data_IF_116337539132
#
_entry.id   IF_116337539132
#
_cell.length_a   1.000
_cell.length_b   1.000
_cell.length_c   1.000
_cell.angle_alpha   90.00
_cell.angle_beta   90.00
_cell.angle_gamma   90.00
#
_symmetry.space_group_name_H-M   'P 1'
#
loop_
_entity.id
_entity.type
_entity.pdbx_description
1 polymer ?
#
# COMPACT_ATOMS: atom_id res chain seq x y z
N UNK A 1 -54.62 1.72 -8.20
CA UNK A 1 -53.74 1.94 -6.91
C UNK A 1 -53.03 0.36 -6.98
N UNK A 2 -53.32 -0.97 -8.01
CA UNK A 2 -52.19 -1.59 -8.03
C UNK A 2 -50.95 -1.46 -8.80
N UNK A 3 -51.41 -0.73 -9.53
CA UNK A 3 -49.96 -0.19 -10.31
C UNK A 3 -48.64 0.95 -9.68
N UNK A 4 -49.38 1.11 -8.64
CA UNK A 4 -48.19 1.64 -7.84
C UNK A 4 -47.82 1.11 -7.12
N UNK A 5 -48.26 -0.30 -6.68
CA UNK A 5 -47.22 -1.33 -5.87
C UNK A 5 -46.25 -1.69 -6.76
N UNK A 6 -46.50 -2.13 -8.44
CA UNK A 6 -45.65 -2.60 -8.79
C UNK A 6 -44.48 -1.80 -9.52
N UNK A 7 -44.47 -0.41 -9.44
CA UNK A 7 -43.54 0.46 -9.53
C UNK A 7 -42.57 0.45 -7.92
N UNK A 8 -43.33 0.32 -6.77
CA UNK A 8 -42.68 0.34 -5.86
C UNK A 8 -41.30 -0.86 -5.50
N UNK A 9 -42.04 -1.99 -6.18
CA UNK A 9 -41.24 -2.92 -6.15
C UNK A 9 -40.09 -3.20 -6.65
N UNK A 10 -40.43 -2.44 -7.96
CA UNK A 10 -39.29 -2.37 -8.69
C UNK A 10 -38.09 -1.77 -8.56
N UNK A 11 -38.28 -0.26 -8.36
CA UNK A 11 -37.35 0.48 -7.63
C UNK A 11 -36.92 -0.53 -6.72
N UNK A 12 -37.23 -1.02 -5.04
CA UNK A 12 -35.99 -1.90 -4.52
C UNK A 12 -35.42 -2.57 -4.73
N UNK A 13 -36.04 -3.69 -6.17
CA UNK A 13 -34.61 -4.46 -6.56
C UNK A 13 -33.53 -3.73 -7.45
N UNK A 14 -34.01 -2.53 -7.95
CA UNK A 14 -32.84 -1.85 -8.40
C UNK A 14 -31.85 -1.22 -7.40
N UNK A 15 -32.41 -0.95 -6.30
CA UNK A 15 -31.57 -0.64 -5.22
C UNK A 15 -30.42 -1.33 -4.86
N UNK A 16 -30.91 -2.96 -4.67
CA UNK A 16 -30.28 -4.17 -4.40
C UNK A 16 -29.29 -4.04 -4.98
N UNK A 17 -29.27 -4.09 -6.25
CA UNK A 17 -28.47 -4.70 -7.28
C UNK A 17 -27.02 -3.46 -7.14
N UNK A 18 -27.70 -2.41 -6.99
CA UNK A 18 -26.54 -1.05 -6.96
C UNK A 18 -25.40 -1.56 -5.55
N UNK A 19 -26.64 -1.88 -4.56
CA UNK A 19 -25.72 -1.95 -3.37
C UNK A 19 -24.55 -3.15 -3.29
N UNK A 20 -24.73 -4.35 -4.13
CA UNK A 20 -23.67 -5.33 -4.33
C UNK A 20 -23.09 -5.03 -5.48
N UNK A 21 -23.28 -3.83 -6.49
CA UNK A 21 -21.67 -3.95 -7.38
C UNK A 21 -20.76 -3.26 -6.53
N UNK A 22 -21.03 -2.77 -5.47
CA UNK A 22 -19.90 -1.70 -4.16
C UNK A 22 -19.60 -2.08 -3.77
N UNK A 23 -19.37 -3.36 -3.59
CA UNK A 23 -18.61 -4.23 -2.13
C UNK A 23 -17.60 -4.44 -2.50
N UNK A 24 -16.47 -3.97 -3.35
CA UNK A 24 -15.19 -4.60 -3.82
C UNK A 24 -14.49 -3.11 -3.57
N UNK A 25 -14.85 -2.03 -3.78
CA UNK A 25 -14.58 -0.61 -3.29
C UNK A 25 -13.55 -0.63 -2.23
N UNK A 26 -13.41 -1.00 -1.37
CA UNK A 26 -12.25 -1.10 -0.18
C UNK A 26 -11.58 -2.31 -0.23
N UNK A 27 -11.58 -3.27 -1.10
CA UNK A 27 -10.69 -4.29 -0.91
C UNK A 27 -9.74 -4.41 -1.09
N UNK A 28 -8.82 -4.93 -0.29
CA UNK A 28 -7.05 -4.85 -0.69
C UNK A 28 -6.68 -6.15 -1.28
N UNK A 29 -5.89 -5.67 -2.11
CA UNK A 29 -5.70 -6.86 -3.67
C UNK A 29 -3.79 -7.38 -3.00
N UNK A 30 -3.98 -8.78 -3.42
CA UNK A 30 -2.18 -9.54 -3.15
C UNK A 30 -1.87 -9.13 -4.60
N UNK A 31 -0.81 -9.24 -5.38
CA UNK A 31 0.08 -9.48 -6.78
C UNK A 31 -0.76 -10.15 -7.52
N UNK A 32 -1.42 -11.49 -6.87
CA UNK A 32 -1.26 -13.12 -7.68
C UNK A 32 -2.93 -12.09 -8.84
N UNK A 33 -3.33 -11.51 -8.29
CA UNK A 33 -4.67 -11.25 -9.02
C UNK A 33 -4.74 -10.20 -9.47
N UNK A 34 -3.52 -9.21 -10.18
CA UNK A 34 -3.77 -8.40 -10.74
C UNK A 34 -3.59 -7.91 -12.32
N UNK A 35 -3.86 -7.32 -12.94
CA UNK A 35 -3.37 -7.12 -14.37
C UNK A 35 -2.17 -6.27 -14.31
N UNK A 36 -2.00 -5.75 -13.13
CA UNK A 36 -0.84 -4.40 -13.17
C UNK A 36 -0.02 -4.51 -12.08
N UNK A 37 0.46 -4.85 -11.38
CA UNK A 37 1.10 -4.57 -9.81
C UNK A 37 2.17 -2.84 -10.03
N UNK A 38 1.49 -2.46 -8.83
CA UNK A 38 1.74 -0.91 -8.23
C UNK A 38 3.33 -0.90 -8.12
N UNK A 39 3.93 0.51 -9.01
CA UNK A 39 5.01 0.90 -8.87
C UNK A 39 5.34 1.78 -9.00
N UNK A 40 6.80 2.14 -8.20
CA UNK A 40 7.10 3.22 -8.06
C UNK A 40 7.68 4.05 -9.62
N UNK A 41 7.68 5.64 -9.33
CA UNK A 41 7.54 6.23 -10.68
C UNK A 41 9.39 5.78 -10.94
N UNK A 42 9.23 5.31 -12.28
CA UNK A 42 10.69 4.88 -12.69
C UNK A 42 10.91 2.88 -11.90
N UNK A 43 9.75 2.34 -11.53
CA UNK A 43 10.46 1.30 -10.80
C UNK A 43 10.97 1.35 -9.42
N UNK A 44 11.28 -0.29 -9.55
CA UNK A 44 11.39 -0.55 -7.42
C UNK A 44 13.04 0.03 -7.52
N UNK A 45 13.57 0.03 -9.14
CA UNK A 45 15.16 0.55 -8.92
C UNK A 45 15.13 1.88 -8.38
N UNK A 46 14.20 2.67 -8.74
CA UNK A 46 13.90 4.10 -8.29
C UNK A 46 14.09 4.60 -6.98
N UNK A 47 12.98 3.41 -6.41
CA UNK A 47 12.88 3.53 -4.80
C UNK A 47 13.40 2.98 -3.77
N UNK A 48 14.27 2.09 -4.34
CA UNK A 48 15.69 2.23 -3.54
C UNK A 48 16.01 3.46 -3.57
N UNK A 49 16.75 3.70 -4.78
CA UNK A 49 17.38 5.36 -4.92
C UNK A 49 17.03 6.79 -3.84
N UNK A 50 16.07 6.81 -3.85
CA UNK A 50 14.76 6.88 -2.96
C UNK A 50 15.22 6.39 -1.64
N UNK A 51 15.01 5.54 -1.06
CA UNK A 51 15.02 5.28 0.64
C UNK A 51 16.35 5.54 0.34
N UNK A 52 17.55 5.38 -0.06
CA UNK A 52 19.08 5.58 -0.11
C UNK A 52 19.40 6.96 -0.17
N UNK A 53 18.56 7.98 -0.48
CA UNK A 53 18.49 9.35 -0.15
C UNK A 53 18.45 9.68 0.99
N UNK A 54 16.80 9.45 1.41
CA UNK A 54 15.79 9.78 2.55
C UNK A 54 16.44 9.48 3.99
N UNK A 55 17.35 7.77 4.37
CA UNK A 55 17.57 7.30 5.12
C UNK A 55 18.51 8.08 5.88
N UNK A 56 18.53 7.71 7.13
CA UNK A 56 19.49 8.76 8.21
C UNK A 56 19.71 7.07 8.83
N UNK A 57 20.93 6.81 8.89
CA UNK A 57 21.13 5.97 9.67
C UNK A 57 21.49 6.18 11.01
N UNK A 58 20.66 5.69 12.29
CA UNK A 58 20.60 6.44 13.62
C UNK A 58 22.10 6.65 14.31
N UNK A 59 21.82 6.83 14.93
CA UNK A 59 23.60 7.21 15.70
C UNK A 59 23.47 5.83 17.16
N UNK A 60 22.47 5.66 17.26
CA UNK A 60 22.56 4.40 18.89
C UNK A 60 22.88 3.09 17.64
N UNK A 61 22.07 3.43 16.41
CA UNK A 61 22.35 1.83 15.84
C UNK A 61 24.12 1.41 15.27
N UNK A 62 24.55 2.78 14.96
CA UNK A 62 25.98 2.95 14.17
C UNK A 62 26.93 2.26 15.53
N UNK A 63 26.64 2.55 16.69
CA UNK A 63 27.54 2.78 17.72
C UNK A 63 27.36 1.30 18.50
N UNK A 64 26.18 0.22 18.25
CA UNK A 64 25.70 -0.96 18.51
C UNK A 64 26.13 -1.69 17.26
N UNK A 65 26.56 -0.94 16.21
CA UNK A 65 26.98 -2.03 15.18
C UNK A 65 25.64 -3.26 14.22
N UNK A 66 24.58 -2.32 14.52
CA UNK A 66 23.06 -2.64 14.14
C UNK A 66 22.93 -2.86 12.88
N UNK A 67 23.60 -4.05 12.17
CA UNK A 67 23.19 -4.16 10.68
C UNK A 67 22.10 -4.88 10.30
N UNK A 68 21.35 -5.30 9.10
CA UNK A 68 20.36 -5.89 9.00
C UNK A 68 19.13 -5.07 8.34
N UNK A 69 18.46 -6.20 7.86
CA UNK A 69 17.12 -5.72 7.10
C UNK A 69 15.93 -5.69 7.86
N UNK A 70 15.19 -4.66 7.64
CA UNK A 70 13.66 -3.92 8.43
C UNK A 70 12.92 -4.19 7.36
N UNK A 71 11.88 -5.50 7.70
CA UNK A 71 10.80 -5.48 6.63
C UNK A 71 9.51 -5.06 7.15
N UNK A 72 8.86 -4.43 6.09
CA UNK A 72 7.65 -3.39 6.24
C UNK A 72 6.53 -3.61 5.10
N UNK A 73 5.78 -3.55 5.06
CA UNK A 73 4.28 -3.49 4.42
C UNK A 73 3.44 -2.49 4.68
N UNK A 74 3.18 -2.00 3.44
CA UNK A 74 2.16 -0.95 3.08
C UNK A 74 0.98 -1.31 2.17
N UNK A 75 0.03 -0.54 2.20
CA UNK A 75 -0.68 -0.61 0.88
C UNK A 75 -0.78 0.55 0.30
N UNK A 76 -0.90 0.30 -1.47
CA UNK A 76 -0.58 1.51 -2.11
C UNK A 76 -2.13 1.53 -2.37
N UNK A 77 -2.47 2.94 -2.42
CA UNK A 77 -4.14 2.80 -2.49
C UNK A 77 -4.34 3.49 -4.03
N UNK A 78 -5.63 3.57 -4.31
CA UNK A 78 -5.76 3.91 -5.65
C UNK A 78 -4.88 4.81 -6.22
N UNK A 79 -4.81 6.04 -5.37
CA UNK A 79 -4.03 7.45 -6.40
C UNK A 79 -2.70 7.18 -5.61
N UNK A 80 -2.16 5.81 -5.40
CA UNK A 80 -0.62 5.61 -5.09
C UNK A 80 -0.22 6.20 -3.91
N UNK A 81 -1.18 6.45 -2.84
CA UNK A 81 -0.56 7.07 -2.14
C UNK A 81 -0.32 6.15 -0.71
N UNK A 82 0.52 6.00 -0.06
CA UNK A 82 1.22 4.99 1.06
C UNK A 82 0.10 4.89 1.99
N UNK A 83 -0.12 3.75 2.67
CA UNK A 83 -1.26 3.80 3.84
C UNK A 83 -0.92 2.42 4.58
N UNK A 84 -0.97 2.31 5.90
CA UNK A 84 -1.11 1.37 6.67
C UNK A 84 0.55 0.63 7.16
N UNK A 85 0.71 1.55 6.78
CA UNK A 85 2.73 1.00 6.74
C UNK A 85 2.60 0.58 8.24
N UNK A 86 3.52 -0.48 8.51
CA UNK A 86 4.25 -1.03 9.40
C UNK A 86 5.12 -2.00 9.13
N UNK A 87 6.06 -2.27 10.56
CA UNK A 87 7.20 -3.00 10.40
C UNK A 87 6.45 -4.42 10.60
N UNK A 88 6.63 -5.49 9.84
CA UNK A 88 6.78 -6.63 9.94
C UNK A 88 7.50 -7.58 10.69
N UNK A 89 8.78 -7.15 10.33
CA UNK A 89 10.18 -7.91 10.74
C UNK A 89 10.91 -6.73 11.17
N UNK A 90 11.09 -6.13 12.68
CA UNK A 90 12.00 -5.12 12.76
C UNK A 90 13.48 -5.45 13.33
N UNK A 91 14.62 -4.97 13.37
CA UNK A 91 15.71 -4.76 13.69
C UNK A 91 15.95 -4.05 14.76
N UNK A 92 16.27 -3.12 14.96
CA UNK A 92 16.22 -2.17 16.15
C UNK A 92 14.87 -1.50 16.52
N UNK A 93 14.19 -1.20 17.41
CA UNK A 93 13.34 -0.03 17.35
C UNK A 93 14.65 1.71 16.83
N UNK A 94 15.34 1.69 16.65
CA UNK A 94 15.87 3.05 16.27
C UNK A 94 15.60 3.14 14.13
N UNK A 95 16.15 1.64 14.00
CA UNK A 95 16.11 1.48 13.00
C UNK A 95 14.63 1.61 12.14
N UNK A 96 13.81 0.81 13.10
CA UNK A 96 12.71 0.65 12.89
C UNK A 96 11.87 2.34 12.54
N UNK A 97 11.62 2.70 13.12
CA UNK A 97 11.61 4.30 13.48
C UNK A 97 11.76 5.28 12.48
N UNK A 98 12.89 5.03 11.82
CA UNK A 98 13.65 6.21 10.54
C UNK A 98 12.80 4.71 9.59
N UNK A 99 12.91 3.50 9.29
CA UNK A 99 12.21 3.12 7.93
C UNK A 99 10.99 4.05 8.09
N UNK A 100 9.99 3.75 9.25
CA UNK A 100 8.88 3.99 8.62
C UNK A 100 8.76 5.74 8.97
N UNK A 101 9.57 6.67 9.42
CA UNK A 101 9.81 8.02 8.94
C UNK A 101 9.76 7.82 7.33
N UNK A 102 10.70 7.25 6.13
CA UNK A 102 10.69 7.40 5.54
C UNK A 102 10.20 7.02 4.50
N UNK A 103 9.10 6.22 4.69
CA UNK A 103 8.01 5.02 3.90
C UNK A 103 6.80 6.26 4.22
N UNK A 104 6.76 6.97 5.19
CA UNK A 104 5.92 8.01 5.35
C UNK A 104 6.25 9.29 4.09
N UNK A 105 7.24 9.33 3.66
CA UNK A 105 7.67 10.45 3.08
C UNK A 105 8.07 10.21 1.45
N UNK A 106 7.18 9.04 0.80
CA UNK A 106 7.35 8.26 -0.48
C UNK A 106 6.41 9.44 -1.34
N UNK A 107 6.84 9.62 -2.22
CA UNK A 107 5.34 10.57 -3.24
C UNK A 107 4.69 9.13 -3.43
N UNK A 108 3.83 9.71 -4.59
CA UNK A 108 2.76 8.51 -4.72
C UNK A 108 3.43 7.40 -5.64
N UNK A 109 3.01 6.39 -5.90
CA UNK A 109 3.10 5.28 -6.58
C UNK A 109 2.12 5.39 -7.84
N UNK A 110 2.79 4.43 -8.85
CA UNK A 110 1.74 3.90 -9.61
C UNK A 110 0.35 2.79 -9.39
N UNK A 111 -0.46 2.92 -8.96
CA UNK A 111 -1.43 2.10 -8.38
C UNK A 111 -1.73 0.68 -9.45
N UNK A 112 -1.79 -0.41 -8.31
CA UNK A 112 -2.04 -1.32 -9.17
C UNK A 112 -3.58 -1.59 -10.05
N UNK A 113 -3.53 -2.12 -10.75
CA UNK A 113 -4.78 -2.52 -12.06
C UNK A 113 -5.38 -3.70 -11.64
N UNK A 114 -6.66 -3.71 -12.07
CA UNK A 114 -7.42 -4.65 -11.98
C UNK A 114 -8.95 -4.31 -12.70
N UNK A 115 -8.75 -5.23 -14.23
CA UNK A 115 -9.93 -4.96 -14.88
C UNK A 115 -9.75 -3.04 -15.57
N UNK A 116 -8.85 -2.75 -15.73
CA UNK A 116 -8.83 -1.62 -16.15
C UNK A 116 -8.35 -0.59 -14.68
N UNK A 117 -9.09 -0.82 -14.04
CA UNK A 117 -9.56 0.17 -12.47
C UNK A 117 -8.04 -0.11 -11.70
N UNK A 118 -8.16 1.30 -11.11
CA UNK A 118 -6.79 1.21 -9.58
C UNK A 118 -7.51 0.69 -8.82
N UNK A 119 -6.62 -0.50 -7.85
CA UNK A 119 -7.10 -1.02 -6.77
C UNK A 119 -5.96 -0.92 -5.56
N UNK A 120 -6.49 -1.13 -4.67
CA UNK A 120 -5.82 -0.99 -3.38
C UNK A 120 -4.73 -2.59 -3.13
N UNK A 121 -3.83 -2.18 -2.73
CA UNK A 121 -2.78 -3.34 -2.99
C UNK A 121 -1.80 -3.47 -1.95
N UNK A 122 -1.63 -4.50 -1.64
CA UNK A 122 -0.59 -4.85 -0.44
C UNK A 122 0.16 -4.98 -1.17
N UNK A 123 1.44 -4.18 -0.37
CA UNK A 123 3.16 -4.72 -1.20
C UNK A 123 4.14 -4.84 0.00
N UNK A 124 5.09 -5.78 -0.07
CA UNK A 124 6.10 -6.08 1.20
C UNK A 124 7.51 -5.78 0.64
N UNK A 125 8.08 -4.75 1.22
CA UNK A 125 9.41 -4.53 1.17
C UNK A 125 10.17 -5.07 2.52
N UNK A 126 11.40 -4.90 1.79
CA UNK A 126 12.80 -5.21 3.41
C UNK A 126 13.54 -3.85 2.95
N UNK A 127 14.08 -3.04 3.90
CA UNK A 127 15.26 -1.94 3.76
C UNK A 127 16.09 -2.51 4.65
N UNK A 128 18.04 -2.37 4.03
CA UNK A 128 18.93 -3.31 4.43
C UNK A 128 19.57 -2.13 4.88
N UNK A 129 19.91 -2.18 6.38
CA UNK A 129 20.60 -0.96 7.13
C UNK A 129 22.24 -1.79 6.97
N UNK A 130 23.29 -1.05 6.43
CA UNK A 130 24.62 -1.56 6.77
C UNK A 130 25.11 -0.71 6.36
N UNK A 131 26.23 -0.62 6.96
CA UNK A 131 27.42 0.70 7.81
C UNK A 131 28.71 0.66 6.78
N UNK A 132 28.30 1.09 5.11
CA UNK A 132 30.20 1.49 4.47
C UNK A 132 30.65 2.67 4.86
#
# INVERSE_FOLDING_TARGET
MRKLIFLALTGIAMCLNQAKAQDNSNKIYDFTSLEKVPDYLGGIKKFYEFLGREIKYPEVAKKNSSEGKVFASFVVEKNGALTDIQITKGLTKETDDEALRVLNKSPRWNPGLLDGKPVRVKYNININFSMK
#
